data_IF_243946456126
#
_entry.id   IF_243946456126
#
_cell.length_a   1.000
_cell.length_b   1.000
_cell.length_c   1.000
_cell.angle_alpha   90.00
_cell.angle_beta   90.00
_cell.angle_gamma   90.00
#
_symmetry.space_group_name_H-M   'P 1'
#
loop_
_entity.id
_entity.type
_entity.pdbx_description
1 polymer ?
#
# COMPACT_ATOMS: atom_id res chain seq x y z
N UNK A 1 3.70 -11.50 18.05
CA UNK A 1 2.39 -11.71 16.85
C UNK A 1 2.78 -12.55 15.48
N UNK A 2 3.19 -12.02 14.92
CA UNK A 2 3.19 -13.10 13.35
C UNK A 2 4.02 -14.02 13.52
N UNK A 3 5.11 -14.67 13.83
CA UNK A 3 6.39 -15.16 14.28
C UNK A 3 6.04 -16.13 15.88
N UNK A 4 4.94 -15.90 15.94
CA UNK A 4 3.85 -16.68 17.27
C UNK A 4 3.58 -17.31 17.01
N UNK A 5 2.90 -17.57 15.51
CA UNK A 5 1.79 -17.74 14.59
C UNK A 5 2.27 -19.20 13.75
N UNK A 6 3.25 -18.30 12.56
CA UNK A 6 3.69 -18.93 11.92
C UNK A 6 5.36 -19.06 11.86
N UNK A 7 5.78 -20.60 11.05
CA UNK A 7 7.17 -20.62 11.25
C UNK A 7 7.89 -19.72 10.52
N UNK A 8 8.39 -19.10 11.03
CA UNK A 8 9.60 -18.32 9.63
C UNK A 8 10.20 -18.64 8.15
N UNK A 9 10.09 -20.22 7.83
CA UNK A 9 10.41 -20.35 6.64
C UNK A 9 9.20 -20.30 5.39
N UNK A 10 8.10 -19.92 6.63
CA UNK A 10 6.23 -19.37 6.19
C UNK A 10 6.08 -18.55 5.83
N UNK A 11 6.29 -17.42 6.68
CA UNK A 11 5.95 -15.79 6.98
C UNK A 11 7.08 -15.62 7.88
N UNK A 12 7.51 -14.53 7.07
CA UNK A 12 8.81 -13.83 7.81
C UNK A 12 8.38 -11.83 8.07
N UNK A 13 8.58 -11.01 8.78
CA UNK A 13 8.28 -10.01 8.63
C UNK A 13 9.62 -9.00 9.28
N UNK A 14 9.98 -8.18 7.61
CA UNK A 14 11.70 -7.72 7.96
C UNK A 14 11.11 -6.33 8.26
N UNK A 15 11.86 -5.68 9.18
CA UNK A 15 11.63 -4.34 9.75
C UNK A 15 12.95 -4.10 9.90
N UNK A 16 13.04 -2.21 8.60
CA UNK A 16 13.47 -1.78 8.41
C UNK A 16 13.22 -0.15 7.84
N UNK A 17 14.18 0.65 7.67
CA UNK A 17 13.74 1.94 6.58
C UNK A 17 14.44 1.68 4.92
N UNK A 18 14.46 2.63 4.06
CA UNK A 18 14.66 2.60 3.13
C UNK A 18 15.55 1.51 2.97
N UNK A 19 16.86 1.60 3.15
CA UNK A 19 17.60 0.85 2.80
C UNK A 19 17.40 -0.84 3.20
N UNK A 20 16.45 -0.61 4.16
CA UNK A 20 16.28 -2.51 4.04
C UNK A 20 15.07 -2.79 2.86
N UNK A 21 14.24 -2.13 2.63
CA UNK A 21 13.75 -2.08 1.48
C UNK A 21 14.25 -2.43 0.38
N UNK A 22 15.39 -1.20 0.14
CA UNK A 22 16.16 -1.72 -1.44
C UNK A 22 16.53 -2.89 -1.39
N UNK A 23 17.34 -3.74 -0.26
CA UNK A 23 18.40 -4.48 -0.47
C UNK A 23 17.20 -5.89 -0.47
N UNK A 24 16.26 -5.41 0.00
CA UNK A 24 14.83 -6.77 0.10
C UNK A 24 14.41 -6.74 -1.83
N UNK A 25 14.57 -5.78 -2.51
CA UNK A 25 14.57 -5.41 -3.85
C UNK A 25 15.29 -5.80 -4.34
N UNK A 26 16.07 -6.12 -4.24
CA UNK A 26 17.11 -6.92 -4.78
C UNK A 26 17.85 -8.48 -4.97
N UNK A 27 16.63 -9.11 -4.27
CA UNK A 27 16.40 -10.43 -4.10
C UNK A 27 15.67 -10.98 -4.87
N UNK A 28 15.58 -12.28 -5.60
CA UNK A 28 14.57 -12.65 -6.50
C UNK A 28 13.52 -13.16 -5.67
N UNK A 29 12.51 -12.67 -6.06
CA UNK A 29 10.74 -13.24 -5.52
C UNK A 29 9.57 -13.78 -6.48
N UNK A 30 9.30 -14.66 -6.18
CA UNK A 30 8.57 -15.40 -7.52
C UNK A 30 7.19 -14.42 -7.62
N UNK A 31 7.13 -13.20 -6.70
CA UNK A 31 6.35 -12.45 -7.21
C UNK A 31 6.17 -11.39 -5.71
N UNK A 32 6.09 -10.14 -5.93
CA UNK A 32 5.91 -8.54 -5.44
C UNK A 32 4.24 -8.22 -5.40
N UNK A 33 3.84 -8.15 -4.30
CA UNK A 33 2.87 -7.13 -3.95
C UNK A 33 3.29 -6.17 -3.07
N UNK A 34 2.94 -4.59 -3.77
CA UNK A 34 3.23 -3.21 -3.18
C UNK A 34 1.94 -2.68 -3.13
N UNK A 35 1.98 -1.70 -1.91
CA UNK A 35 0.70 -0.88 -1.77
C UNK A 35 2.10 0.59 -1.24
N UNK A 36 1.25 1.97 -1.53
CA UNK A 36 2.32 2.79 -1.82
C UNK A 36 2.09 4.02 -2.48
N UNK A 37 3.22 4.73 -2.89
CA UNK A 37 3.14 6.03 -3.59
C UNK A 37 3.45 5.41 -4.80
N UNK A 38 3.46 6.34 -5.93
CA UNK A 38 3.73 6.23 -6.97
C UNK A 38 5.07 6.39 -7.68
N UNK A 39 5.86 6.55 -6.87
CA UNK A 39 7.50 6.89 -6.74
C UNK A 39 8.02 6.02 -6.35
N UNK A 40 7.28 5.44 -5.29
CA UNK A 40 8.24 3.99 -4.57
C UNK A 40 7.21 2.81 -5.86
N UNK A 41 6.42 2.28 -6.17
CA UNK A 41 5.96 1.77 -7.33
C UNK A 41 6.82 1.47 -8.38
N UNK A 42 7.56 2.63 -8.83
CA UNK A 42 7.65 2.62 -9.95
C UNK A 42 9.16 2.30 -9.57
N UNK A 43 10.13 2.43 -8.20
CA UNK A 43 10.87 1.37 -7.97
C UNK A 43 10.99 0.09 -8.09
N UNK A 44 10.11 -0.45 -7.12
CA UNK A 44 9.49 -1.43 -7.36
C UNK A 44 9.69 -2.37 -8.68
N UNK A 45 8.60 -1.85 -9.27
CA UNK A 45 8.61 -2.62 -10.78
C UNK A 45 9.78 -2.32 -12.13
N UNK A 46 10.98 -0.84 -11.52
CA UNK A 46 12.53 -1.72 -12.47
C UNK A 46 12.95 -2.55 -11.72
N UNK A 47 13.07 -2.81 -10.23
CA UNK A 47 13.55 -3.54 -9.58
C UNK A 47 13.35 -5.25 -9.93
N UNK A 48 12.45 -4.91 -9.57
CA UNK A 48 11.23 -6.57 -10.42
C UNK A 48 11.58 -6.91 -11.70
N UNK A 49 11.89 -6.05 -12.58
CA UNK A 49 12.18 -6.40 -14.02
C UNK A 49 13.25 -7.26 -13.79
N UNK A 50 14.32 -7.06 -13.42
CA UNK A 50 15.64 -7.61 -13.60
C UNK A 50 15.74 -9.12 -13.27
N UNK A 51 14.63 -9.39 -12.52
CA UNK A 51 14.70 -11.23 -11.97
C UNK A 51 13.30 -11.72 -12.97
N UNK A 52 12.41 -10.48 -13.53
CA UNK A 52 11.26 -10.99 -14.40
C UNK A 52 10.20 -11.49 -13.43
N UNK A 53 10.19 -10.83 -12.06
CA UNK A 53 8.68 -10.75 -11.20
C UNK A 53 7.88 -10.15 -11.37
N UNK A 54 6.27 -10.82 -11.36
CA UNK A 54 5.81 -10.26 -11.61
C UNK A 54 5.23 -9.41 -10.26
N UNK A 55 4.41 -8.23 -10.50
CA UNK A 55 4.50 -7.45 -9.61
C UNK A 55 2.58 -6.99 -9.69
N UNK A 56 1.92 -6.80 -8.43
CA UNK A 56 0.72 -6.25 -8.28
C UNK A 56 1.40 -4.93 -7.45
N UNK A 57 0.87 -3.23 -7.88
CA UNK A 57 0.95 -2.35 -7.65
C UNK A 57 -0.65 -1.59 -7.61
N UNK A 58 -0.57 -1.56 -5.86
CA UNK A 58 -2.06 -0.64 -5.05
C UNK A 58 -1.23 0.57 -5.06
N UNK A 59 -1.77 1.73 -5.75
CA UNK A 59 -1.22 3.12 -5.58
C UNK A 59 -2.01 3.99 -4.95
N UNK A 60 -2.16 5.42 -4.90
CA UNK A 60 -2.38 6.70 -5.04
C UNK A 60 -3.77 6.61 -5.82
N UNK A 61 -4.82 7.07 -5.43
CA UNK A 61 -5.83 7.73 -6.45
C UNK A 61 -6.74 8.69 -6.11
N UNK A 62 -7.24 9.20 -6.62
CA UNK A 62 -7.90 10.84 -6.16
C UNK A 62 -9.51 10.82 -5.71
N UNK A 63 -10.19 9.81 -5.89
CA UNK A 63 -11.38 8.79 -5.12
C UNK A 63 -12.50 10.26 -4.76
N UNK A 64 -13.01 10.53 -6.16
CA UNK A 64 -13.51 11.97 -6.00
C UNK A 64 -15.05 11.58 -5.49
N UNK A 65 -15.01 12.33 -4.02
CA UNK A 65 -17.14 12.38 -3.73
C UNK A 65 -17.39 13.83 -4.12
N UNK A 66 -18.77 12.89 -4.54
CA UNK A 66 -19.70 14.61 -5.17
C UNK A 66 -21.03 13.65 -4.23
N UNK A 67 -21.21 15.06 -3.31
CA UNK A 67 -22.32 15.40 -2.50
C UNK A 67 -23.70 15.97 -3.30
N UNK A 68 -24.57 14.84 -3.25
CA UNK A 68 -25.60 16.02 -4.25
C UNK A 68 -26.47 17.10 -3.40
N UNK A 69 -27.59 17.53 -4.00
CA UNK A 69 -27.94 18.84 -3.07
C UNK A 69 -29.40 18.29 -2.08
N UNK A 70 -29.86 17.00 -2.42
CA UNK A 70 -30.66 16.49 -1.37
C UNK A 70 -29.97 15.70 -0.56
N UNK A 71 -28.70 15.40 -0.64
CA UNK A 71 -28.38 14.84 0.28
C UNK A 71 -28.24 15.35 2.29
N UNK A 72 -28.51 14.56 2.97
CA UNK A 72 -28.40 14.98 4.50
C UNK A 72 -26.97 14.84 4.87
N UNK A 73 -26.34 16.41 4.90
CA UNK A 73 -25.52 17.19 5.00
C UNK A 73 -24.42 16.69 6.10
N UNK A 74 -25.44 16.29 7.08
CA UNK A 74 -24.40 16.02 8.54
C UNK A 74 -24.02 14.47 8.29
N UNK A 75 -24.84 13.23 7.66
CA UNK A 75 -24.75 12.30 7.42
C UNK A 75 -23.42 11.61 6.60
N UNK A 76 -23.80 12.81 5.35
CA UNK A 76 -22.59 12.85 4.33
C UNK A 76 -21.16 12.81 4.71
N UNK A 77 -21.24 13.86 5.69
CA UNK A 77 -20.09 14.43 6.48
C UNK A 77 -19.37 13.50 7.36
N UNK A 78 -20.26 12.86 7.88
CA UNK A 78 -19.94 11.85 8.93
C UNK A 78 -19.37 10.45 7.98
N UNK A 79 -19.97 10.38 7.21
CA UNK A 79 -19.55 9.32 6.29
C UNK A 79 -18.30 9.37 5.26
N UNK A 80 -17.82 10.57 4.95
CA UNK A 80 -16.97 10.84 4.17
C UNK A 80 -15.43 10.93 4.92
N UNK A 81 -15.11 11.25 5.96
CA UNK A 81 -14.61 11.19 7.04
C UNK A 81 -14.13 10.14 7.43
N UNK A 82 -15.21 9.28 7.88
CA UNK A 82 -14.82 7.70 8.34
C UNK A 82 -14.33 6.99 6.95
N UNK A 83 -14.80 7.21 5.83
CA UNK A 83 -14.00 6.76 4.97
C UNK A 83 -12.78 7.23 4.46
N UNK A 84 -12.51 8.51 4.19
CA UNK A 84 -11.14 9.56 3.83
C UNK A 84 -9.67 8.97 5.12
N UNK A 85 -10.37 8.93 6.11
CA UNK A 85 -9.62 8.82 7.54
C UNK A 85 -9.20 7.60 7.84
N UNK A 86 -10.06 6.12 7.61
CA UNK A 86 -10.07 5.28 7.80
C UNK A 86 -8.93 4.05 7.89
N UNK A 87 -8.09 4.50 6.25
CA UNK A 87 -6.71 3.66 6.25
C UNK A 87 -5.49 4.95 5.93
N UNK A 88 -5.93 6.34 6.29
CA UNK A 88 -5.57 7.75 5.45
C UNK A 88 -4.42 7.39 4.56
N UNK A 89 -4.61 6.61 3.46
CA UNK A 89 -3.49 5.93 2.71
C UNK A 89 -3.89 7.51 1.72
N UNK A 90 -4.61 8.04 1.75
CA UNK A 90 -4.99 9.30 0.75
C UNK A 90 -5.09 10.78 1.06
N UNK A 91 -4.35 10.59 2.44
CA UNK A 91 -4.56 11.69 3.11
C UNK A 91 -3.00 11.90 2.91
N UNK A 92 -2.35 13.06 2.96
CA UNK A 92 -1.11 13.80 4.07
C UNK A 92 -1.45 14.78 4.92
N UNK A 93 -1.49 14.21 6.46
CA UNK A 93 -1.25 15.09 7.58
C UNK A 93 0.05 15.45 7.56
#
# INVERSE_FOLDING_TARGET
>A
MIGEVFPSHYVAVINGGVEISEKLLEQSFDYIFYTGGEQVGKIVMEKASKHLTPVTLELGGKSPCIVEESADIKLAAKRIVFGKFLNLSLIHI
#
